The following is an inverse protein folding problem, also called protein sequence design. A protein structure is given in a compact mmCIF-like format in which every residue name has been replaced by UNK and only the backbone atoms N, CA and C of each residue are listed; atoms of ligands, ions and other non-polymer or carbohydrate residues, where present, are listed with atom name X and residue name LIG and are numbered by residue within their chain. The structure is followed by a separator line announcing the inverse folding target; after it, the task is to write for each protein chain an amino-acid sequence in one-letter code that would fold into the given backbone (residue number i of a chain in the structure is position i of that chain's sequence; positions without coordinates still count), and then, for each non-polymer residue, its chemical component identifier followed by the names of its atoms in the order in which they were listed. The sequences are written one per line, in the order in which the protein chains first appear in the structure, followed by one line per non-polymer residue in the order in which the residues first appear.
data_IF_252782248457
#
_entry.id   IF_252782248457
#
_cell.length_a   1.000
_cell.length_b   1.000
_cell.length_c   1.000
_cell.angle_alpha   90.00
_cell.angle_beta   90.00
_cell.angle_gamma   90.00
#
_symmetry.space_group_name_H-M   'P 1'
#
loop_
_entity.id
_entity.type
_entity.pdbx_description
1 polymer ?
#
# COMPACT_ATOMS: atom_id res chain seq x y z
N UNK A 1 -10.43 30.68 -20.30
CA UNK A 1 -10.57 31.33 -19.07
C UNK A 1 -11.08 30.58 -18.28
N UNK A 2 -10.50 29.81 -17.45
CA UNK A 2 -11.10 28.99 -16.54
C UNK A 2 -12.00 29.70 -15.42
N UNK A 3 -13.32 29.20 -15.61
CA UNK A 3 -14.23 29.83 -14.73
C UNK A 3 -14.19 29.43 -13.06
N UNK A 4 -13.37 30.04 -12.62
CA UNK A 4 -12.88 30.01 -10.98
C UNK A 4 -13.74 29.59 -10.14
N UNK A 5 -15.47 30.14 -10.47
CA UNK A 5 -16.38 29.56 -9.54
C UNK A 5 -16.55 27.92 -10.06
N UNK A 6 -15.67 27.27 -10.57
CA UNK A 6 -16.12 25.85 -10.86
C UNK A 6 -15.13 25.31 -9.88
N UNK A 7 -13.78 25.95 -9.79
CA UNK A 7 -12.46 25.63 -8.84
C UNK A 7 -13.16 26.20 -7.56
N UNK A 8 -13.43 26.93 -7.03
CA UNK A 8 -14.12 27.18 -5.84
C UNK A 8 -15.17 26.10 -5.50
N UNK A 9 -16.46 25.92 -5.92
CA UNK A 9 -17.21 25.02 -5.69
C UNK A 9 -16.63 23.41 -5.42
N UNK A 10 -15.46 22.82 -6.20
CA UNK A 10 -14.96 21.74 -6.02
C UNK A 10 -13.78 21.44 -4.71
N UNK A 11 -13.39 22.50 -4.49
CA UNK A 11 -12.28 23.11 -3.36
C UNK A 11 -13.58 23.39 -2.09
N UNK A 12 -14.68 23.53 -2.18
CA UNK A 12 -15.54 23.62 -1.01
C UNK A 12 -16.12 22.16 -0.93
N UNK A 13 -16.55 21.67 -2.37
CA UNK A 13 -16.88 20.16 -1.64
C UNK A 13 -16.18 18.84 -1.21
N UNK A 14 -15.16 19.17 -1.66
CA UNK A 14 -13.81 18.46 -1.28
C UNK A 14 -13.29 18.79 0.32
N UNK A 15 -13.44 20.25 0.48
CA UNK A 15 -13.35 20.44 1.65
C UNK A 15 -14.30 19.75 2.85
N UNK A 16 -15.46 20.10 2.48
CA UNK A 16 -16.73 19.74 3.00
C UNK A 16 -16.79 17.99 3.19
N UNK A 17 -16.43 17.13 2.10
CA UNK A 17 -15.94 15.95 2.44
C UNK A 17 -15.42 15.75 3.91
N UNK A 18 -13.82 15.90 3.66
CA UNK A 18 -12.90 16.25 4.50
C UNK A 18 -13.69 16.81 5.85
N UNK A 19 -14.44 17.35 5.91
CA UNK A 19 -14.85 18.20 7.28
C UNK A 19 -16.00 17.00 7.70
N UNK A 20 -17.02 16.66 6.66
CA UNK A 20 -17.75 15.42 7.34
C UNK A 20 -17.27 14.50 7.25
N UNK A 21 -16.43 13.93 6.83
CA UNK A 21 -15.19 12.89 7.53
C UNK A 21 -14.80 13.00 8.77
N UNK A 22 -14.18 14.04 9.25
CA UNK A 22 -13.48 14.66 10.45
C UNK A 22 -14.83 15.14 11.33
N UNK A 23 -15.99 15.29 10.79
CA UNK A 23 -17.29 15.44 11.92
C UNK A 23 -17.68 14.33 12.56
N UNK A 24 -17.46 13.18 11.90
CA UNK A 24 -18.08 11.93 12.24
C UNK A 24 -17.34 11.43 13.17
N UNK A 25 -15.44 11.47 12.87
CA UNK A 25 -15.01 11.24 14.39
C UNK A 25 -15.19 11.77 15.14
N UNK A 26 -15.04 12.90 15.76
CA UNK A 26 -15.66 13.74 16.64
C UNK A 26 -16.57 13.52 17.24
N UNK A 27 -17.56 13.13 16.89
CA UNK A 27 -19.32 12.60 17.38
C UNK A 27 -19.36 10.97 17.90
N UNK A 28 -18.04 10.41 17.55
CA UNK A 28 -17.76 8.94 18.55
C UNK A 28 -16.73 8.78 19.72
N UNK A 29 -16.58 10.13 20.06
CA UNK A 29 -15.64 10.18 21.19
C UNK A 29 -16.39 10.59 22.03
N UNK A 30 -17.94 10.45 22.27
CA UNK A 30 -18.63 10.79 23.76
C UNK A 30 -18.20 9.88 25.40
N UNK A 31 -17.06 10.03 25.66
CA UNK A 31 -16.88 9.15 27.32
C UNK A 31 -18.31 8.79 27.65
N UNK A 32 -19.38 9.29 27.87
CA UNK A 32 -20.84 9.00 27.98
C UNK A 32 -21.44 7.39 28.02
N UNK A 33 -20.45 7.60 26.11
CA UNK A 33 -21.34 6.31 25.26
C UNK A 33 -20.32 4.64 26.08
N UNK A 34 -18.81 5.12 26.09
CA UNK A 34 -17.63 4.45 26.48
C UNK A 34 -18.11 3.34 27.50
N UNK A 35 -19.08 3.93 28.47
CA UNK A 35 -19.55 2.83 29.53
C UNK A 35 -20.70 2.10 29.47
N UNK A 36 -21.62 2.28 28.34
CA UNK A 36 -22.75 1.24 28.13
C UNK A 36 -22.35 0.18 27.30
N UNK A 37 -21.40 0.15 26.55
CA UNK A 37 -20.65 -0.63 25.77
C UNK A 37 -19.92 -1.85 26.39
N UNK A 38 -19.75 -1.93 27.40
CA UNK A 38 -18.94 -2.56 28.11
C UNK A 38 -19.18 -4.27 28.31
N UNK A 39 -20.29 -4.74 26.90
CA UNK A 39 -20.37 -6.17 26.79
C UNK A 39 -18.70 -6.37 25.59
N UNK A 40 -18.56 -7.15 26.25
CA UNK A 40 -16.80 -7.89 25.81
C UNK A 40 -16.78 -7.76 24.30
N UNK A 41 -15.57 -6.81 23.99
CA UNK A 41 -14.92 -7.12 22.50
C UNK A 41 -14.49 -8.65 22.25
N UNK A 42 -15.09 -9.76 22.68
CA UNK A 42 -13.99 -10.74 23.10
C UNK A 42 -14.68 -11.67 22.33
N UNK A 43 -15.50 -12.12 21.13
CA UNK A 43 -15.43 -12.96 20.39
C UNK A 43 -15.42 -12.69 18.95
N UNK A 44 -14.01 -12.74 18.53
CA UNK A 44 -13.48 -12.50 16.84
C UNK A 44 -12.17 -12.84 17.48
N UNK A 45 -11.52 -12.73 15.97
CA UNK A 45 -10.69 -12.96 15.47
C UNK A 45 -9.42 -11.58 15.26
N UNK A 46 -8.59 -11.79 16.15
CA UNK A 46 -7.63 -10.54 15.95
C UNK A 46 -6.20 -10.84 15.34
N UNK A 47 -5.91 -10.20 14.92
CA UNK A 47 -4.42 -10.31 14.18
C UNK A 47 -3.93 -8.85 14.28
N UNK A 48 -2.27 -9.47 15.02
CA UNK A 48 -1.22 -8.23 14.45
C UNK A 48 0.06 -9.10 13.68
N UNK A 49 0.34 -8.07 12.89
CA UNK A 49 1.22 -8.30 12.10
C UNK A 49 2.55 -7.11 12.37
N UNK A 50 3.27 -7.69 12.86
CA UNK A 50 4.67 -6.76 13.01
C UNK A 50 5.51 -7.12 12.01
N UNK A 51 5.26 -5.92 10.94
CA UNK A 51 6.13 -4.97 9.99
C UNK A 51 7.50 -5.65 9.84
N UNK A 52 7.91 -6.17 9.14
CA UNK A 52 9.03 -7.38 8.74
C UNK A 52 10.03 -6.29 9.15
N UNK A 53 10.87 -6.74 10.02
CA UNK A 53 12.38 -6.32 10.08
C UNK A 53 12.91 -7.14 8.74
N UNK A 54 13.93 -6.03 8.59
CA UNK A 54 15.24 -6.28 7.24
C UNK A 54 15.90 -7.65 7.62
N UNK A 55 16.01 -8.64 6.75
CA UNK A 55 16.89 -9.81 7.39
C UNK A 55 16.21 -10.90 8.46
N UNK A 56 14.96 -10.45 9.33
CA UNK A 56 14.05 -11.19 9.94
C UNK A 56 12.52 -11.72 9.14
N UNK A 57 12.34 -12.97 9.11
CA UNK A 57 10.96 -13.50 8.82
C UNK A 57 10.16 -12.65 9.83
N UNK A 58 9.27 -12.18 9.40
CA UNK A 58 7.74 -11.76 10.24
C UNK A 58 7.41 -12.44 10.71
N UNK A 59 7.38 -11.69 12.20
CA UNK A 59 6.76 -12.62 13.36
C UNK A 59 4.97 -11.84 13.11
N UNK A 60 4.22 -13.11 12.91
CA UNK A 60 2.61 -12.85 13.04
C UNK A 60 1.68 -13.25 14.30
N UNK A 61 1.26 -13.01 15.26
CA UNK A 61 0.11 -13.64 15.73
C UNK A 61 -1.00 -13.57 15.30
N UNK A 62 -1.85 -14.64 15.61
CA UNK A 62 -3.31 -14.59 15.10
C UNK A 62 -4.33 -14.88 16.14
N UNK A 63 -5.29 -14.43 16.92
CA UNK A 63 -6.23 -15.01 18.39
C UNK A 63 -7.29 -14.92 18.05
N UNK A 64 -8.06 -16.14 18.14
CA UNK A 64 -9.05 -16.28 17.80
C UNK A 64 -10.03 -16.69 19.25
N UNK A 65 -10.54 -15.98 20.00
CA UNK A 65 -11.13 -16.05 20.86
C UNK A 65 -12.76 -16.58 20.76
N UNK A 66 -12.83 -17.47 21.59
CA UNK A 66 -14.33 -18.36 21.33
C UNK A 66 -15.06 -18.21 22.23
N UNK A 67 -16.58 -18.22 21.84
CA UNK A 67 -17.62 -18.14 23.12
C UNK A 67 -17.36 -19.19 24.38
N UNK A 68 -17.06 -20.04 23.99
CA UNK A 68 -16.94 -21.05 24.87
C UNK A 68 -15.44 -21.14 25.83
N UNK A 69 -14.89 -20.01 25.75
CA UNK A 69 -13.84 -19.53 26.92
C UNK A 69 -12.34 -20.05 26.13
N UNK A 70 -12.61 -20.65 25.09
CA UNK A 70 -11.61 -21.03 24.20
C UNK A 70 -10.78 -20.26 23.23
N UNK A 71 -9.35 -19.86 22.94
CA UNK A 71 -8.56 -19.08 22.53
C UNK A 71 -7.56 -19.60 21.77
N UNK A 72 -7.52 -19.61 20.35
CA UNK A 72 -7.14 -20.36 19.50
C UNK A 72 -5.89 -19.23 19.31
N UNK A 73 -4.04 -19.78 19.01
CA UNK A 73 -3.38 -18.87 18.98
C UNK A 73 -2.48 -19.56 18.00
N UNK A 74 -2.44 -18.77 16.74
CA UNK A 74 -1.20 -19.16 15.97
C UNK A 74 -0.27 -17.94 15.79
N UNK A 75 0.94 -18.71 16.02
CA UNK A 75 2.17 -17.97 16.18
C UNK A 75 2.65 -18.23 14.89
N UNK A 76 3.68 -17.36 13.48
CA UNK A 76 4.20 -17.29 12.94
C UNK A 76 5.32 -16.65 12.54
N UNK A 77 6.45 -17.60 12.68
CA UNK A 77 8.13 -16.86 12.61
C UNK A 77 8.80 -17.96 11.40
N UNK A 78 9.41 -16.86 10.79
CA UNK A 78 10.66 -17.37 10.45
C UNK A 78 9.90 -18.56 8.62
N UNK A 79 8.44 -19.12 8.67
CA UNK A 79 7.90 -20.34 8.11
C UNK A 79 7.84 -21.62 8.81
N UNK A 80 7.65 -20.70 9.77
CA UNK A 80 7.41 -21.63 10.99
C UNK A 80 5.56 -21.65 11.73
N UNK A 81 5.02 -22.72 11.53
CA UNK A 81 3.30 -22.44 12.06
C UNK A 81 3.25 -23.26 12.98
N UNK A 82 2.96 -22.58 14.25
CA UNK A 82 2.76 -23.00 16.08
C UNK A 82 1.20 -22.41 15.59
N UNK A 83 0.58 -23.55 16.40
CA UNK A 83 -0.93 -23.10 16.75
C UNK A 83 -1.08 -24.40 17.64
N UNK A 84 -2.05 -23.62 18.92
CA UNK A 84 -2.28 -24.21 20.00
C UNK A 84 -3.85 -23.19 20.54
N UNK A 85 -4.76 -24.34 21.16
CA UNK A 85 -5.81 -23.82 21.86
C UNK A 85 -5.29 -23.87 23.42
N UNK A 86 -6.05 -22.81 24.09
CA UNK A 86 -5.78 -22.26 25.29
C UNK A 86 -7.16 -21.88 26.32
N UNK A 87 -7.44 -22.00 27.06
CA UNK A 87 -8.32 -21.19 27.85
C UNK A 87 -7.92 -19.53 28.27
N UNK A 88 -9.01 -18.95 27.98
CA UNK A 88 -9.13 -17.74 28.25
C UNK A 88 -10.30 -17.10 29.43
N UNK A 89 -9.58 -16.25 30.31
CA UNK A 89 -10.29 -15.59 31.25
C UNK A 89 -10.32 -13.93 31.16
N UNK A 90 -11.42 -13.13 31.62
CA UNK A 90 -11.48 -11.77 31.21
C UNK A 90 -11.32 -11.55 32.76
N UNK A 91 -10.40 -10.24 33.17
CA UNK A 91 -10.59 -9.88 34.31
C UNK A 91 -10.87 -8.27 34.68
N UNK A 92 -11.89 -7.74 34.58
CA UNK A 92 -12.19 -6.52 34.08
C UNK A 92 -11.82 -6.00 32.65
N UNK A 93 -10.67 -5.13 32.08
CA UNK A 93 -9.63 -4.92 30.79
C UNK A 93 -8.85 -5.87 30.37
N UNK A 94 -8.15 -6.78 31.69
CA UNK A 94 -7.72 -7.69 31.28
C UNK A 94 -7.50 -9.01 31.35
N UNK A 95 -7.28 -9.45 29.72
CA UNK A 95 -7.29 -10.79 29.32
C UNK A 95 -6.07 -11.81 30.02
N UNK A 96 -6.58 -12.53 30.35
CA UNK A 96 -5.45 -14.04 30.91
C UNK A 96 -5.56 -15.24 30.02
N UNK A 97 -4.66 -15.64 29.52
CA UNK A 97 -4.49 -17.27 28.74
C UNK A 97 -4.07 -18.21 29.80
N UNK A 98 -4.63 -18.75 29.45
CA UNK A 98 -4.46 -19.99 30.90
C UNK A 98 -3.81 -21.02 30.14
N UNK A 99 -2.40 -21.49 29.89
CA UNK A 99 -2.08 -22.68 29.20
C UNK A 99 -2.35 -23.54 29.41
N UNK A 100 -2.81 -24.49 28.79
CA UNK A 100 -2.94 -26.15 28.90
C UNK A 100 -1.72 -26.53 29.18
N UNK A 101 -1.99 -27.49 30.38
CA UNK A 101 -0.75 -28.71 30.85
C UNK A 101 -0.12 -29.58 29.18
N UNK A 102 0.99 -28.95 29.21
CA UNK A 102 1.82 -30.09 27.69
C UNK A 102 2.05 -29.26 26.31
N UNK A 103 1.42 -28.09 26.77
CA UNK A 103 1.75 -26.71 25.23
C UNK A 103 2.97 -26.57 25.19
N UNK A 104 3.61 -26.75 24.29
CA UNK A 104 4.82 -26.18 23.55
C UNK A 104 5.38 -24.53 23.42
N UNK A 105 3.85 -23.69 23.60
CA UNK A 105 4.22 -22.44 23.43
C UNK A 105 4.03 -22.04 24.94
N UNK A 106 4.55 -22.50 25.91
CA UNK A 106 5.40 -22.28 27.42
C UNK A 106 5.46 -20.54 27.23
N UNK A 107 6.60 -20.37 26.21
CA UNK A 107 7.26 -18.42 26.28
C UNK A 107 6.26 -18.33 25.18
N UNK A 108 5.18 -17.56 25.63
CA UNK A 108 4.36 -16.82 24.82
C UNK A 108 5.70 -15.07 25.15
N UNK A 109 5.88 -14.59 23.76
CA UNK A 109 5.95 -13.65 23.65
C UNK A 109 5.36 -12.34 23.95
N UNK A 110 4.00 -12.80 24.92
CA UNK A 110 2.88 -12.28 25.15
C UNK A 110 2.89 -11.98 26.64
N UNK A 111 3.47 -10.63 26.76
CA UNK A 111 3.56 -10.72 28.68
C UNK A 111 2.08 -10.05 28.96
N UNK A 112 0.92 -9.52 28.42
CA UNK A 112 -0.40 -8.79 29.03
C UNK A 112 -1.33 -8.61 27.70
N UNK A 113 -2.00 -9.20 27.75
CA UNK A 113 -3.31 -8.66 26.85
C UNK A 113 -4.35 -7.67 27.76
N UNK A 114 -4.66 -6.47 27.02
CA UNK A 114 -5.30 -5.49 27.67
C UNK A 114 -6.83 -5.00 26.47
N UNK A 115 -8.08 -4.95 27.30
CA UNK A 115 -8.99 -4.51 26.47
C UNK A 115 -8.71 -2.71 26.06
N UNK A 116 -8.65 -2.41 24.94
CA UNK A 116 -8.47 -1.03 24.46
C UNK A 116 -10.28 -0.31 24.51
N UNK A 117 -10.37 -0.82 23.41
CA UNK A 117 -11.99 -0.91 23.48
C UNK A 117 -12.36 -2.10 22.03
N UNK A 118 -13.97 -1.89 21.50
CA UNK A 118 -14.45 -3.08 21.20
C UNK A 118 -14.36 -3.47 19.93
N UNK A 119 -12.77 -3.05 19.28
CA UNK A 119 -11.87 -3.29 17.92
C UNK A 119 -10.42 -3.60 18.60
N UNK A 120 -9.85 -3.53 19.54
CA UNK A 120 -8.33 -2.98 19.80
C UNK A 120 -8.50 -3.63 21.43
N UNK A 121 -6.84 -4.88 21.47
CA UNK A 121 -6.60 -5.53 22.20
C UNK A 121 -5.21 -4.89 22.15
N UNK A 122 -4.43 -4.06 23.99
CA UNK A 122 -3.59 -4.03 23.81
C UNK A 122 -2.19 -5.27 24.19
N UNK A 123 -1.14 -5.48 23.11
CA UNK A 123 -0.12 -6.10 23.76
C UNK A 123 0.73 -5.68 24.20
N UNK A 124 1.59 -6.53 25.45
CA UNK A 124 2.39 -6.38 26.05
C UNK A 124 3.52 -7.61 25.23
N UNK A 125 4.73 -7.52 24.29
CA UNK A 125 5.39 -8.78 24.36
C UNK A 125 6.23 -8.82 25.28
N UNK A 126 6.73 -9.81 25.69
CA UNK A 126 7.84 -10.46 26.57
C UNK A 126 9.02 -10.42 25.03
N UNK A 127 9.62 -9.37 25.04
CA UNK A 127 11.00 -10.09 24.04
C UNK A 127 12.38 -10.66 24.79
N UNK A 128 12.42 -11.30 24.54
CA UNK A 128 14.16 -11.76 25.42
C UNK A 128 15.00 -11.22 24.72
N UNK A 129 15.75 -10.45 25.65
CA UNK A 129 16.99 -9.48 25.38
C UNK A 129 17.71 -9.37 24.16
N UNK A 130 17.91 -8.10 24.02
CA UNK A 130 18.92 -7.96 23.09
C UNK A 130 18.50 -6.92 21.50
N UNK A 131 18.64 -5.79 21.87
CA UNK A 131 18.61 -5.01 20.21
C UNK A 131 18.03 -5.27 18.55
N UNK A 132 16.87 -5.80 18.68
CA UNK A 132 16.83 -6.10 17.33
C UNK A 132 15.07 -6.04 17.33
N UNK A 133 14.51 -5.35 18.25
CA UNK A 133 12.87 -4.84 18.57
C UNK A 133 13.22 -3.69 19.61
N UNK A 134 13.75 -2.68 18.96
CA UNK A 134 13.32 -1.32 19.35
C UNK A 134 11.52 -1.01 18.39
N UNK A 135 10.53 -2.11 18.99
CA UNK A 135 9.36 -2.28 18.49
C UNK A 135 9.18 -1.32 20.47
N UNK A 136 8.33 -0.65 20.16
CA UNK A 136 7.78 0.00 21.06
C UNK A 136 6.97 -1.52 21.90
N UNK A 137 6.94 -1.42 23.08
CA UNK A 137 6.53 -2.18 24.11
C UNK A 137 5.53 -2.94 24.24
N UNK A 138 4.51 -2.05 23.69
CA UNK A 138 2.68 -1.80 23.56
C UNK A 138 2.38 -2.17 21.81
N UNK A 139 2.15 -3.23 21.58
CA UNK A 139 2.01 -3.41 19.75
C UNK A 139 0.01 -3.83 20.54
N UNK A 140 -1.37 -2.84 19.37
CA UNK A 140 -2.51 -3.36 19.33
C UNK A 140 -2.81 -4.48 18.22
N UNK A 141 -3.48 -5.22 19.56
CA UNK A 141 -3.96 -6.30 17.84
C UNK A 141 -5.02 -5.79 17.58
N UNK A 142 -5.31 -5.97 15.88
CA UNK A 142 -6.78 -5.14 15.66
C UNK A 142 -7.86 -6.51 15.32
N UNK A 143 -9.01 -5.99 15.29
CA UNK A 143 -9.82 -7.24 14.77
C UNK A 143 -9.92 -7.28 13.40
N UNK A 144 -9.69 -8.59 13.38
CA UNK A 144 -10.14 -9.10 11.58
C UNK A 144 -11.53 -8.74 10.69
N UNK A 145 -11.48 -6.84 9.99
CA UNK A 145 -12.64 -6.46 10.17
C UNK A 145 -12.94 -7.05 8.72
N UNK A 146 -12.88 -8.29 8.14
CA UNK A 146 -13.10 -8.90 7.02
C UNK A 146 -14.18 -8.95 6.74
N UNK A 147 -15.56 -9.38 7.61
CA UNK A 147 -16.54 -9.10 7.58
C UNK A 147 -17.16 -7.67 7.70
N UNK A 148 -16.85 -6.88 8.09
CA UNK A 148 -17.34 -5.14 8.41
C UNK A 148 -17.81 -4.45 6.74
N UNK A 149 -18.72 -4.61 6.85
CA UNK A 149 -19.62 -3.76 5.99
C UNK A 149 -18.79 -2.60 5.63
N UNK A 150 -18.86 -1.84 7.04
CA UNK A 150 -18.21 -0.20 6.79
C UNK A 150 -16.55 -0.12 6.55
N UNK A 151 -15.87 -1.06 6.98
CA UNK A 151 -14.80 -1.20 6.07
C UNK A 151 -14.50 -1.62 4.89
N UNK A 152 -15.40 -2.50 4.16
CA UNK A 152 -15.97 -2.82 2.27
C UNK A 152 -16.17 -1.05 1.94
N UNK A 153 -17.05 -0.62 2.37
CA UNK A 153 -17.48 0.73 1.63
C UNK A 153 -16.07 1.60 1.76
N UNK A 154 -15.36 1.70 3.46
CA UNK A 154 -14.80 2.68 3.11
C UNK A 154 -13.72 2.58 2.12
N UNK A 155 -13.00 1.42 1.57
CA UNK A 155 -11.99 1.02 0.75
C UNK A 155 -12.33 1.59 -0.79
N UNK A 156 -14.33 0.99 -1.16
CA UNK A 156 -14.53 1.01 -2.27
C UNK A 156 -14.39 2.96 -2.42
N UNK A 157 -14.73 3.34 -1.65
CA UNK A 157 -15.26 4.86 -1.29
C UNK A 157 -13.59 5.56 -1.79
N UNK A 158 -12.36 5.09 -1.02
CA UNK A 158 -10.94 5.60 -1.15
C UNK A 158 -10.85 5.04 -2.70
N UNK A 159 -11.53 3.98 -3.16
CA UNK A 159 -10.81 3.63 -4.90
C UNK A 159 -11.45 5.10 -5.82
N UNK A 160 -12.93 5.48 -5.60
CA UNK A 160 -12.98 5.94 -6.09
C UNK A 160 -13.26 7.78 -6.11
N UNK A 161 -12.68 7.97 -4.62
CA UNK A 161 -11.92 9.54 -3.79
C UNK A 161 -10.24 9.52 -4.89
N UNK A 162 -9.78 8.24 -5.11
CA UNK A 162 -8.56 8.30 -5.85
C UNK A 162 -8.18 8.63 -7.12
N UNK A 163 -9.31 8.13 -7.58
CA UNK A 163 -9.63 8.12 -9.36
C UNK A 163 -10.41 9.53 -9.42
N UNK A 164 -11.15 10.10 -9.06
CA UNK A 164 -11.85 11.59 -9.16
C UNK A 164 -10.27 12.22 -8.98
N UNK A 165 -9.93 12.70 -8.10
CA UNK A 165 -8.39 13.13 -7.54
C UNK A 165 -7.81 13.25 -8.59
N UNK A 166 -7.44 11.86 -9.24
CA UNK A 166 -6.65 11.53 -10.27
C UNK A 166 -6.96 12.65 -11.80
N UNK A 167 -8.09 12.36 -11.99
CA UNK A 167 -8.69 12.98 -12.90
C UNK A 167 -8.69 14.59 -12.54
N UNK A 168 -8.88 14.74 -11.41
CA UNK A 168 -8.98 16.14 -11.38
C UNK A 168 -7.22 16.74 -11.36
N UNK A 169 -6.48 16.33 -10.94
CA UNK A 169 -4.86 16.81 -11.62
C UNK A 169 -4.55 16.35 -12.51
N UNK A 170 -5.43 15.52 -13.40
CA UNK A 170 -5.13 15.72 -14.70
C UNK A 170 -5.12 16.53 -15.42
N UNK A 171 -6.53 16.74 -15.33
CA UNK A 171 -7.22 18.12 -15.86
C UNK A 171 -6.89 19.24 -15.26
N UNK A 172 -6.97 19.52 -14.26
CA UNK A 172 -6.41 21.16 -13.53
C UNK A 172 -5.24 21.30 -13.28
N UNK A 173 -4.30 21.64 -14.11
CA UNK A 173 -3.10 22.21 -13.66
C UNK A 173 -2.33 22.46 -12.61
N UNK A 174 -3.10 23.77 -11.93
CA UNK A 174 -3.11 24.61 -10.59
C UNK A 174 -3.55 23.24 -9.71
N UNK A 175 -4.33 22.66 -9.49
CA UNK A 175 -5.07 21.64 -8.60
C UNK A 175 -3.94 20.50 -8.26
N UNK A 176 -2.83 20.27 -9.55
CA UNK A 176 -1.78 19.58 -9.07
C UNK A 176 -0.54 20.22 -8.08
N UNK A 177 -0.23 21.74 -8.59
CA UNK A 177 0.73 22.07 -7.92
C UNK A 177 0.23 22.83 -6.59
N UNK A 178 -1.22 22.69 -6.68
CA UNK A 178 -1.50 23.22 -4.98
C UNK A 178 -1.36 22.20 -4.08
N UNK A 179 -1.90 21.25 -4.67
CA UNK A 179 -1.89 19.89 -3.80
C UNK A 179 -0.45 19.09 -3.65
N UNK A 180 0.24 19.34 -4.68
CA UNK A 180 1.83 18.38 -4.52
C UNK A 180 2.76 19.04 -3.89
N UNK A 181 2.67 20.42 -4.24
CA UNK A 181 3.75 21.30 -3.66
C UNK A 181 3.13 22.23 -2.48
N UNK A 182 2.28 23.06 -2.67
CA UNK A 182 1.30 23.77 -1.48
C UNK A 182 0.74 22.98 -0.46
N UNK A 183 -0.22 22.48 -0.35
CA UNK A 183 -0.24 21.24 0.75
C UNK A 183 0.61 20.71 1.32
N UNK A 184 1.37 19.96 0.60
CA UNK A 184 2.92 18.80 1.14
C UNK A 184 3.50 20.12 2.02
N UNK A 185 3.85 20.68 1.95
CA UNK A 185 4.71 21.99 2.37
C UNK A 185 3.88 22.67 3.93
N UNK A 186 2.54 23.02 3.60
CA UNK A 186 1.93 23.13 5.07
C UNK A 186 1.84 21.77 5.99
N UNK A 187 1.37 20.50 5.01
CA UNK A 187 1.35 19.42 5.86
C UNK A 187 2.76 19.19 6.71
N UNK A 188 3.52 19.03 6.02
CA UNK A 188 5.21 19.03 6.32
C UNK A 188 5.42 19.79 7.67
N UNK A 189 5.23 21.29 7.69
CA UNK A 189 5.34 21.80 9.07
C UNK A 189 4.58 21.98 10.07
N UNK A 190 2.84 21.83 9.92
CA UNK A 190 2.29 21.92 11.04
C UNK A 190 1.32 21.01 11.31
N UNK A 191 1.34 19.63 10.25
CA UNK A 191 1.01 18.46 10.66
C UNK A 191 1.44 17.26 10.95
N UNK A 192 2.20 16.61 10.10
CA UNK A 192 2.56 15.31 10.01
C UNK A 192 3.77 15.24 11.09
N UNK A 193 4.57 16.39 11.82
CA UNK A 193 5.92 16.46 12.82
C UNK A 193 5.29 16.15 14.01
N UNK A 194 3.89 16.36 14.30
CA UNK A 194 2.66 16.30 15.30
C UNK A 194 1.78 14.76 15.04
N UNK A 195 2.16 13.92 14.00
CA UNK A 195 1.47 12.45 14.16
C UNK A 195 2.53 11.71 14.78
N UNK A 196 3.15 11.62 15.33
CA UNK A 196 3.92 10.68 15.73
C UNK A 196 5.04 9.64 15.22
N UNK A 197 4.98 9.54 13.69
CA UNK A 197 5.56 8.76 12.87
C UNK A 197 6.95 9.15 13.16
N UNK A 198 7.66 8.53 14.19
CA UNK A 198 9.15 8.56 14.00
C UNK A 198 10.33 8.01 13.38
N UNK A 199 9.68 6.87 12.45
CA UNK A 199 10.20 6.38 11.97
C UNK A 199 10.90 6.92 10.11
N UNK A 200 12.41 7.58 10.11
CA UNK A 200 12.58 8.14 9.07
C UNK A 200 12.05 7.60 7.67
N UNK A 201 12.19 6.35 7.70
CA UNK A 201 11.85 5.76 6.53
C UNK A 201 10.46 5.92 5.82
N UNK A 202 9.42 6.34 6.14
CA UNK A 202 8.10 6.33 6.24
C UNK A 202 8.28 8.43 5.30
N UNK A 203 9.03 9.00 6.21
CA UNK A 203 9.30 10.03 5.44
C UNK A 203 9.96 10.15 4.83
N UNK A 204 11.38 8.99 4.19
CA UNK A 204 11.46 9.38 2.47
C UNK A 204 10.75 8.79 1.67
N UNK A 205 10.05 8.11 2.36
CA UNK A 205 8.68 7.28 1.32
C UNK A 205 7.57 8.58 0.90
N UNK A 206 6.90 8.85 2.05
CA UNK A 206 6.28 9.99 1.51
C UNK A 206 6.95 11.21 0.39
N UNK A 207 7.95 11.95 1.23
CA UNK A 207 8.60 12.91 -0.09
C UNK A 207 9.33 12.15 -1.40
N UNK A 208 9.72 11.05 -1.33
CA UNK A 208 10.14 10.80 -2.70
C UNK A 208 8.96 10.39 -3.84
N UNK A 209 7.42 10.35 -3.04
CA UNK A 209 6.40 9.93 -3.84
C UNK A 209 6.06 11.69 -4.61
N UNK A 210 5.74 12.34 -3.54
CA UNK A 210 5.54 13.33 -3.81
C UNK A 210 6.70 14.50 -4.33
N UNK A 211 7.57 14.33 -4.60
CA UNK A 211 8.76 14.80 -5.30
C UNK A 211 8.66 14.36 -6.73
N UNK A 212 8.19 12.55 -7.04
CA UNK A 212 7.96 12.64 -8.35
C UNK A 212 6.44 12.79 -9.01
N UNK A 213 5.71 13.41 -8.39
CA UNK A 213 4.28 13.99 -8.79
C UNK A 213 4.61 15.52 -9.06
N UNK A 214 5.57 16.15 -7.84
CA UNK A 214 6.09 17.66 -8.85
C UNK A 214 6.71 17.34 -9.66
N UNK A 215 7.89 16.40 -9.86
CA UNK A 215 8.66 16.35 -11.62
C UNK A 215 8.03 15.74 -12.22
N UNK A 216 6.33 15.17 -12.18
CA UNK A 216 5.82 14.92 -13.42
C UNK A 216 4.92 15.76 -13.80
N UNK A 217 4.73 16.74 -13.13
CA UNK A 217 4.12 18.14 -13.26
C UNK A 217 4.86 19.07 -13.66
N UNK A 218 6.44 19.18 -13.72
CA UNK A 218 7.08 19.93 -14.50
C UNK A 218 7.69 19.03 -15.79
N UNK A 219 7.64 17.66 -15.81
CA UNK A 219 7.38 16.39 -17.29
C UNK A 219 5.85 17.31 -18.45
N UNK A 220 5.19 17.61 -17.73
CA UNK A 220 3.38 17.95 -18.40
C UNK A 220 3.65 18.95 -18.89
N UNK A 221 4.39 20.34 -18.05
CA UNK A 221 4.15 22.24 -18.32
C UNK A 221 4.85 22.36 -18.25
N UNK A 222 6.56 21.63 -19.05
CA UNK A 222 7.83 22.60 -19.18
C UNK A 222 8.15 21.63 -20.22
N UNK A 223 9.25 22.59 -20.70
CA UNK A 223 10.12 21.57 -21.65
C UNK A 223 11.19 20.27 -21.10
N UNK A 224 11.09 20.18 -19.67
CA UNK A 224 11.50 19.31 -19.30
C UNK A 224 11.65 17.80 -19.70
N UNK A 225 10.25 17.48 -20.16
CA UNK A 225 10.26 16.34 -21.09
C UNK A 225 10.60 15.97 -22.45
N UNK A 226 11.27 16.88 -23.06
CA UNK A 226 12.16 17.01 -24.28
C UNK A 226 13.82 16.28 -23.91
N UNK A 227 13.96 16.48 -22.20
CA UNK A 227 15.46 15.59 -22.28
C UNK A 227 15.43 14.60 -22.32
N UNK A 228 16.50 13.76 -22.82
CA UNK A 228 16.34 12.81 -22.61
C UNK A 228 16.84 12.11 -21.24
N UNK A 229 17.68 12.96 -20.16
CA UNK A 229 17.92 12.27 -18.86
C UNK A 229 16.44 12.52 -17.65
N UNK A 230 15.80 13.10 -18.09
CA UNK A 230 14.03 13.81 -17.56
C UNK A 230 13.66 12.79 -18.13
N UNK A 231 13.66 12.13 -19.15
CA UNK A 231 12.90 10.53 -19.45
C UNK A 231 13.49 9.41 -19.08
N UNK A 232 14.59 9.25 -18.70
CA UNK A 232 15.79 8.20 -17.95
C UNK A 232 15.27 8.63 -16.59
N UNK A 233 15.05 9.87 -16.17
CA UNK A 233 14.80 9.73 -14.71
C UNK A 233 13.40 8.87 -14.45
N UNK A 234 12.52 9.32 -14.88
CA UNK A 234 11.37 8.75 -15.03
C UNK A 234 11.07 6.81 -14.31
N UNK A 235 12.25 6.38 -15.53
CA UNK A 235 12.54 4.84 -15.93
C UNK A 235 13.28 4.89 -14.09
N UNK A 236 14.34 5.65 -13.84
CA UNK A 236 15.29 5.11 -12.40
C UNK A 236 14.34 5.30 -11.50
N UNK A 237 13.42 6.33 -11.44
CA UNK A 237 12.69 6.24 -10.38
C UNK A 237 11.71 5.10 -10.23
N UNK A 238 10.78 4.39 -11.06
CA UNK A 238 10.14 3.57 -11.43
C UNK A 238 11.00 2.25 -10.89
N UNK A 239 11.94 1.55 -11.66
CA UNK A 239 12.80 0.85 -11.04
C UNK A 239 13.63 1.18 -9.71
N UNK A 240 14.09 1.97 -9.18
CA UNK A 240 14.38 2.52 -8.34
C UNK A 240 13.28 1.47 -6.94
N UNK A 241 12.33 2.13 -7.07
CA UNK A 241 10.91 1.55 -6.30
C UNK A 241 10.63 0.58 -6.56
N UNK A 242 10.87 -0.64 -7.33
CA UNK A 242 10.75 -2.09 -7.41
C UNK A 242 11.95 -2.56 -7.30
N UNK A 243 12.83 -1.61 -7.51
CA UNK A 243 14.16 -2.51 -6.36
C UNK A 243 14.47 -2.63 -5.18
N UNK A 244 13.63 -1.77 -4.37
CA UNK A 244 13.13 -1.62 -3.00
C UNK A 244 12.68 -2.76 -2.26
N UNK A 245 11.57 -2.62 -3.25
CA UNK A 245 10.31 -4.20 -2.76
C UNK A 245 10.70 -5.13 -2.93
N UNK A 246 11.91 -5.44 -4.45
CA UNK A 246 12.81 -6.71 -4.54
C UNK A 246 13.82 -6.95 -3.44
N UNK A 247 14.07 -6.24 -3.03
CA UNK A 247 15.15 -6.15 -1.72
C UNK A 247 14.72 -6.84 -0.68
N UNK A 248 13.82 -6.23 -0.32
CA UNK A 248 12.50 -6.78 0.94
C UNK A 248 12.37 -8.57 1.10
N UNK A 249 11.61 -8.36 -0.24
CA UNK A 249 11.26 -9.89 -0.50
C UNK A 249 12.18 -10.42 -0.97
N UNK A 250 13.15 -10.62 -1.43
CA UNK A 250 14.89 -11.40 -0.95
C UNK A 250 15.06 -11.56 0.57
N UNK A 251 14.95 -10.92 1.31
CA UNK A 251 15.42 -11.14 2.49
C UNK A 251 14.75 -11.09 3.22
N UNK A 252 13.08 -11.66 3.00
CA UNK A 252 12.54 -12.48 3.84
C UNK A 252 12.56 -14.03 3.87
N UNK A 253 13.40 -14.44 2.56
CA UNK A 253 13.96 -15.79 2.38
C UNK A 253 12.74 -16.65 2.04
N UNK A 254 11.83 -16.58 2.56
CA UNK A 254 10.28 -17.42 2.02
C UNK A 254 10.59 -17.92 0.61
N UNK A 255 9.95 -18.78 0.33
CA UNK A 255 9.83 -19.29 -1.27
C UNK A 255 8.73 -18.43 -2.09
N UNK A 256 7.96 -18.25 -1.74
CA UNK A 256 6.67 -17.07 -2.13
C UNK A 256 7.76 -16.22 -2.26
N UNK A 257 8.14 -15.23 -1.80
CA UNK A 257 8.58 -13.70 -1.78
C UNK A 257 9.93 -13.81 -2.61
N UNK A 258 10.64 -15.22 -2.42
CA UNK A 258 11.75 -15.33 -3.46
C UNK A 258 11.11 -14.97 -5.25
N UNK A 259 9.87 -16.25 -5.41
CA UNK A 259 9.80 -15.82 -6.91
C UNK A 259 8.91 -14.69 -6.86
N UNK A 260 8.22 -13.65 -6.09
CA UNK A 260 7.65 -12.56 -6.05
C UNK A 260 9.25 -11.67 -6.80
N UNK A 261 10.10 -11.74 -5.98
CA UNK A 261 11.44 -10.92 -5.35
C UNK A 261 11.97 -10.74 -7.34
N UNK A 262 11.69 -12.06 -7.64
CA UNK A 262 12.43 -12.77 -8.96
C UNK A 262 11.64 -12.12 -10.47
N UNK A 263 10.36 -12.20 -9.72
CA UNK A 263 9.02 -11.41 -10.77
C UNK A 263 9.94 -9.78 -10.65
N UNK A 264 9.84 -9.23 -9.25
CA UNK A 264 9.86 -7.62 -9.57
C UNK A 264 11.51 -7.48 -10.29
N UNK A 265 12.64 -8.66 -10.84
CA UNK A 265 14.14 -8.54 -10.92
C UNK A 265 13.58 -8.15 -12.51
N UNK A 266 12.45 -8.72 -13.25
CA UNK A 266 12.30 -9.37 -14.62
C UNK A 266 11.24 -7.64 -14.62
N UNK A 267 10.29 -7.28 -14.20
CA UNK A 267 9.33 -6.27 -14.27
C UNK A 267 10.94 -5.03 -14.39
N UNK A 268 11.67 -4.80 -13.86
CA UNK A 268 12.85 -3.76 -13.56
C UNK A 268 13.68 -4.15 -15.07
N UNK A 269 13.97 -4.81 -15.64
CA UNK A 269 14.55 -5.75 -16.86
C UNK A 269 13.71 -5.10 -18.18
N UNK A 270 12.06 -5.30 -17.90
CA UNK A 270 11.39 -4.81 -19.02
C UNK A 270 10.74 -2.88 -18.82
N UNK A 271 11.15 -2.55 -17.89
CA UNK A 271 10.47 -1.55 -17.18
C UNK A 271 10.93 -0.66 -18.29
N UNK A 272 12.37 -0.57 -18.88
CA UNK A 272 12.61 0.38 -19.93
C UNK A 272 12.64 0.34 -21.13
N UNK A 273 11.81 -0.37 -21.58
CA UNK A 273 11.28 -0.37 -23.16
C UNK A 273 10.68 0.70 -23.54
N UNK A 274 10.72 1.38 -24.34
CA UNK A 274 10.10 2.43 -25.13
C UNK A 274 10.35 4.01 -24.26
N UNK A 275 11.26 3.34 -23.25
CA UNK A 275 11.18 5.30 -22.60
C UNK A 275 11.53 6.37 -23.30
N UNK A 276 12.29 6.56 -24.37
CA UNK A 276 12.69 7.51 -24.79
C UNK A 276 11.54 8.13 -25.91
N UNK A 277 9.97 7.42 -25.84
CA UNK A 277 8.79 7.55 -26.42
C UNK A 277 8.01 9.03 -24.85
N UNK A 278 8.81 8.22 -23.63
CA UNK A 278 7.92 9.38 -22.48
C UNK A 278 7.99 10.94 -23.34
N UNK A 279 6.93 11.44 -23.32
CA UNK A 279 7.01 12.69 -23.48
C UNK A 279 5.61 13.50 -22.78
N UNK A 280 5.16 14.82 -22.82
CA UNK A 280 3.93 15.10 -22.30
C UNK A 280 3.49 15.08 -24.00
N UNK A 281 1.83 14.53 -24.16
CA UNK A 281 1.02 14.78 -25.00
C UNK A 281 0.48 16.71 -25.66
N UNK A 282 -0.14 16.17 -26.83
CA UNK A 282 -0.72 17.64 -27.28
C UNK A 282 -1.49 18.19 -27.26
N UNK A 283 -2.23 17.15 -25.86
CA UNK A 283 -3.70 17.30 -25.61
C UNK A 283 -3.92 19.07 -24.57
N UNK A 284 -4.88 19.97 -24.47
CA UNK A 284 -4.99 20.28 -23.29
C UNK A 284 -4.80 20.33 -21.96
N UNK A 285 -4.53 18.94 -21.51
CA UNK A 285 -4.30 18.62 -19.84
C UNK A 285 -2.53 18.30 -20.31
N UNK A 286 -1.87 17.96 -21.68
CA UNK A 286 -0.74 17.67 -21.23
C UNK A 286 -0.17 16.68 -20.17
N UNK A 287 -0.85 15.58 -20.86
CA UNK A 287 -0.57 14.75 -19.66
C UNK A 287 0.68 13.93 -20.27
N UNK A 288 1.67 13.35 -19.13
CA UNK A 288 2.54 12.74 -19.11
C UNK A 288 2.33 11.17 -20.17
N UNK A 289 3.04 10.93 -20.94
CA UNK A 289 2.45 9.63 -21.66
C UNK A 289 3.51 8.80 -21.82
N UNK A 290 3.47 7.45 -21.96
CA UNK A 290 4.60 6.98 -21.99
C UNK A 290 3.55 5.68 -23.30
N UNK A 291 3.74 5.61 -24.25
CA UNK A 291 2.96 4.89 -25.11
C UNK A 291 3.31 3.35 -25.73
N UNK A 292 4.82 3.25 -25.20
CA UNK A 292 5.20 1.63 -25.04
C UNK A 292 4.85 0.71 -24.06
N UNK A 293 4.65 1.31 -22.88
CA UNK A 293 4.21 0.56 -22.07
C UNK A 293 3.09 -0.22 -22.11
N UNK A 294 3.05 -1.47 -22.03
CA UNK A 294 2.02 -2.28 -22.64
C UNK A 294 1.12 -2.61 -21.23
N UNK A 295 -0.32 -2.89 -21.60
CA UNK A 295 -1.32 -3.14 -20.59
C UNK A 295 -0.90 -4.54 -20.11
N UNK A 296 0.08 -5.88 -20.44
CA UNK A 296 0.18 -6.64 -19.87
C UNK A 296 1.44 -6.55 -19.06
N UNK A 297 2.53 -5.41 -19.11
CA UNK A 297 3.40 -5.17 -18.12
C UNK A 297 2.85 -4.01 -17.25
N UNK A 298 1.37 -3.38 -17.34
CA UNK A 298 0.74 -3.18 -15.90
C UNK A 298 -0.05 -3.61 -15.54
N UNK A 299 -0.32 -4.60 -15.82
CA UNK A 299 -1.03 -5.94 -15.19
C UNK A 299 0.05 -6.84 -14.41
N UNK A 300 0.92 -7.10 -14.86
CA UNK A 300 1.99 -7.59 -14.29
C UNK A 300 2.92 -7.20 -13.31
N UNK A 301 2.72 -6.05 -13.56
CA UNK A 301 2.92 -4.86 -11.98
C UNK A 301 2.20 -4.78 -11.10
N UNK A 302 0.74 -4.46 -11.29
CA UNK A 302 -0.11 -4.52 -10.57
C UNK A 302 -0.17 -5.67 -9.46
N UNK A 303 -0.33 -6.92 -10.10
CA UNK A 303 -0.17 -8.39 -9.84
C UNK A 303 1.17 -8.47 -8.87
N UNK A 304 2.36 -7.98 -9.18
CA UNK A 304 3.77 -8.31 -8.47
C UNK A 304 3.43 -7.04 -7.20
N UNK A 305 3.04 -6.20 -6.94
CA UNK A 305 3.47 -5.36 -6.04
C UNK A 305 1.82 -5.77 -5.57
N UNK A 306 0.85 -5.84 -5.68
CA UNK A 306 0.15 -6.49 -4.73
C UNK A 306 0.61 -7.72 -3.89
N UNK A 307 1.25 -8.82 -4.63
CA UNK A 307 1.63 -9.94 -4.19
C UNK A 307 2.86 -9.25 -3.14
N UNK A 308 3.17 -8.21 -3.49
CA UNK A 308 4.61 -7.69 -2.39
C UNK A 308 4.20 -7.37 -1.31
N UNK A 309 2.78 -6.50 -1.22
CA UNK A 309 2.37 -6.45 -0.09
C UNK A 309 1.49 -7.02 0.78
N UNK A 310 1.07 -8.28 0.11
CA UNK A 310 0.33 -9.37 0.73
C UNK A 310 1.40 -9.88 1.37
N UNK A 311 2.37 -10.27 0.97
CA UNK A 311 3.46 -11.71 1.47
C UNK A 311 3.95 -10.85 3.01
N UNK A 312 4.06 -9.01 2.87
CA UNK A 312 5.42 -8.79 3.59
C UNK A 312 4.71 -7.69 4.85
N UNK A 313 3.57 -7.51 4.14
CA UNK A 313 2.01 -6.37 4.79
C UNK A 313 1.42 -6.23 4.65
N UNK A 314 0.44 -7.72 4.95
CA UNK A 314 -0.98 -8.13 4.70
C UNK A 314 -2.19 -6.96 5.47
N UNK A 315 -1.53 -6.39 6.53
CA UNK A 315 -2.50 -5.13 7.01
C UNK A 315 -2.78 -4.03 6.15
N UNK A 316 -2.10 -4.01 5.40
CA UNK A 316 -2.12 -2.98 4.17
C UNK A 316 -2.63 -2.76 2.66
N UNK A 317 -2.51 -4.99 2.39
CA UNK A 317 -2.73 -5.03 1.68
C UNK A 317 -3.90 -4.57 0.36
N UNK A 318 -5.25 -4.28 1.34
CA UNK A 318 -6.36 -3.74 0.86
C UNK A 318 -6.19 -2.72 0.38
N UNK A 319 -5.59 -1.29 0.82
CA UNK A 319 -5.53 -0.46 0.67
C UNK A 319 -4.60 0.09 -0.47
N UNK A 320 -3.49 -0.71 -0.67
CA UNK A 320 -2.18 -1.09 -2.18
C UNK A 320 -3.35 -1.36 -3.27
N UNK A 321 -3.99 -2.65 -3.08
CA UNK A 321 -4.82 -2.63 -3.89
C UNK A 321 -6.10 -1.92 -4.43
N UNK A 322 -6.40 -0.98 -4.08
CA UNK A 322 -7.11 0.08 -4.30
C UNK A 322 -6.07 1.56 -4.83
N UNK A 323 -4.76 1.61 -4.26
CA UNK A 323 -4.28 2.66 -4.64
C UNK A 323 -3.54 2.18 -5.93
N UNK A 324 -3.42 0.80 -6.34
CA UNK A 324 -2.69 0.26 -7.83
C UNK A 324 -4.16 0.57 -8.70
N UNK A 325 -5.36 0.18 -8.31
CA UNK A 325 -6.26 -0.28 -9.12
C UNK A 325 -6.75 1.81 -9.80
N UNK A 326 -7.00 2.39 -8.79
CA UNK A 326 -7.10 3.87 -8.92
C UNK A 326 -5.93 4.37 -10.06
N UNK A 327 -5.40 4.02 -10.18
CA UNK A 327 -4.41 3.98 -11.24
C UNK A 327 -4.48 3.60 -12.31
N UNK A 328 -4.78 1.94 -12.60
CA UNK A 328 -4.84 1.38 -13.90
C UNK A 328 -5.77 1.65 -14.67
N UNK A 329 -7.20 1.67 -14.00
CA UNK A 329 -8.19 2.34 -14.24
C UNK A 329 -8.71 3.40 -15.65
N UNK A 330 -8.00 4.32 -14.89
CA UNK A 330 -7.96 5.33 -15.66
C UNK A 330 -6.83 5.44 -16.88
N UNK A 331 -6.12 4.96 -16.57
CA UNK A 331 -4.79 4.20 -17.25
C UNK A 331 -5.11 3.73 -18.93
N UNK A 332 -5.64 2.78 -18.61
CA UNK A 332 -6.46 1.43 -19.21
C UNK A 332 -7.82 2.26 -20.47
N UNK A 333 -8.10 2.63 -19.65
CA UNK A 333 -9.93 3.16 -20.06
C UNK A 333 -10.29 4.91 -20.33
N UNK A 334 -9.32 5.76 -19.46
CA UNK A 334 -9.89 7.24 -20.16
C UNK A 334 -8.24 7.74 -20.72
N UNK A 335 -7.26 7.14 -20.38
CA UNK A 335 -6.55 8.05 -21.41
C UNK A 335 -4.97 6.90 -21.86
N UNK A 336 -4.72 5.83 -22.07
CA UNK A 336 -3.94 5.52 -22.33
C UNK A 336 -2.61 5.95 -22.46
N UNK A 337 -1.43 5.30 -21.81
CA UNK A 337 0.45 5.72 -21.79
C UNK A 337 0.10 6.79 -20.41
N UNK A 338 -0.71 7.04 -19.78
CA UNK A 338 -0.77 7.62 -18.46
C UNK A 338 -0.65 7.29 -16.70
N UNK A 339 -0.52 5.87 -17.06
CA UNK A 339 -0.34 5.13 -16.20
C UNK A 339 0.82 5.41 -15.06
N UNK A 340 2.01 6.09 -15.16
CA UNK A 340 3.35 6.11 -14.50
C UNK A 340 2.71 7.58 -13.70
N UNK A 341 2.15 8.54 -14.52
CA UNK A 341 1.97 9.09 -13.87
C UNK A 341 0.83 8.93 -13.04
N UNK A 342 -0.50 8.48 -13.37
CA UNK A 342 -1.21 7.93 -12.43
C UNK A 342 -1.06 7.68 -11.30
N UNK A 343 -0.15 6.40 -11.30
CA UNK A 343 0.55 6.01 -9.84
C UNK A 343 1.05 6.34 -9.40
N UNK A 344 1.74 7.00 -9.65
CA UNK A 344 2.39 8.50 -8.71
C UNK A 344 1.69 9.25 -8.10
N UNK A 345 0.43 9.72 -8.84
CA UNK A 345 -0.71 11.14 -7.63
C UNK A 345 -1.26 9.88 -6.87
N UNK A 346 -1.97 8.75 -7.40
CA UNK A 346 -2.94 7.88 -6.51
C UNK A 346 -1.59 7.61 -5.34
N UNK A 347 -0.57 7.00 -5.29
CA UNK A 347 0.38 6.88 -4.33
C UNK A 347 0.45 7.92 -3.59
N UNK A 348 0.97 8.82 -4.10
CA UNK A 348 0.96 10.06 -3.44
C UNK A 348 -0.09 11.13 -1.95
N UNK A 349 -1.30 10.76 -3.06
CA UNK A 349 -2.55 10.78 -2.38
C UNK A 349 -2.80 10.50 -1.11
N UNK A 350 -2.44 9.15 -1.57
CA UNK A 350 -2.84 7.68 -0.40
C UNK A 350 -2.15 7.98 0.63
N UNK A 351 -0.29 8.37 0.37
CA UNK A 351 0.53 8.61 1.10
C UNK A 351 0.25 10.11 2.54
N UNK A 352 0.05 10.99 1.80
CA UNK A 352 -0.25 12.36 2.23
C UNK A 352 -1.91 12.15 3.05
N UNK A 353 -2.58 11.65 2.71
CA UNK A 353 -3.68 10.97 3.77
C UNK A 353 -3.53 10.18 5.14
N UNK A 354 -2.83 9.42 4.44
CA UNK A 354 -2.76 8.15 5.40
C UNK A 354 -1.99 9.25 6.81
N UNK A 355 -0.51 9.67 6.24
CA UNK A 355 0.40 10.34 7.20
C UNK A 355 -0.48 11.61 8.17
N UNK A 356 -1.87 12.10 7.22
CA UNK A 356 -2.06 13.00 8.10
C UNK A 356 -3.64 12.70 8.98
N UNK A 357 -4.09 11.25 8.63
CA UNK A 357 -5.38 10.49 9.81
C UNK A 357 -4.92 9.33 9.74
N UNK A 358 -3.74 8.58 10.53
CA UNK A 358 -3.51 8.07 10.52
C UNK A 358 -3.90 7.13 11.44
N UNK A 359 -4.78 7.48 12.49
CA UNK A 359 -5.23 6.68 13.51
C UNK A 359 -6.88 6.68 12.78
N UNK A 360 -7.84 7.35 12.23
CA UNK A 360 -8.80 7.20 11.57
C UNK A 360 -8.88 6.06 10.49
N UNK A 361 -7.46 5.93 9.72
CA UNK A 361 -7.32 4.83 8.62
C UNK A 361 -7.22 3.88 8.91
N UNK A 362 -6.13 3.80 10.00
CA UNK A 362 -5.64 2.70 10.84
C UNK A 362 -7.24 1.94 11.14
N UNK A 363 -8.00 2.31 12.16
CA UNK A 363 -9.53 2.16 12.48
C UNK A 363 -10.59 1.63 11.57
N UNK A 364 -10.60 2.16 9.92
CA UNK A 364 -11.48 1.87 8.96
C UNK A 364 -10.62 0.94 7.91
N UNK A 365 -9.56 0.54 8.13
CA UNK A 365 -9.02 -0.02 6.82
C UNK A 365 -9.46 -1.80 7.05
N UNK A 366 -9.57 -2.33 6.00
CA UNK A 366 -10.34 -3.11 5.44
C UNK A 366 -9.28 -4.48 5.75
N UNK A 367 -8.90 -5.05 6.00
CA UNK A 367 -8.13 -5.91 6.58
C UNK A 367 -8.12 -7.35 6.09
N UNK A 368 -7.56 -7.88 4.94
CA UNK A 368 -7.35 -9.15 4.27
C UNK A 368 -6.65 -10.01 5.22
N UNK A 369 -7.20 -11.24 5.63
CA UNK A 369 -6.39 -11.98 6.48
C UNK A 369 -5.37 -12.84 5.38
N UNK A 370 -4.49 -13.10 5.69
CA UNK A 370 -3.31 -13.79 5.72
C UNK A 370 -3.52 -15.24 4.81
N UNK A 371 -3.79 -15.41 4.22
CA UNK A 371 -4.14 -17.39 3.73
C UNK A 371 -2.85 -17.70 3.23
N UNK A 372 -1.87 -18.53 4.09
CA UNK A 372 -1.19 -19.46 3.32
C UNK A 372 -1.52 -20.22 2.01
N UNK A 373 -2.61 -21.08 1.93
CA UNK A 373 -2.56 -21.52 0.91
C UNK A 373 -3.11 -20.44 -0.38
N UNK A 374 -2.87 -19.20 -0.32
CA UNK A 374 -2.73 -18.14 -1.21
C UNK A 374 -1.74 -17.48 -1.77
N UNK A 375 -0.18 -17.68 -0.71
CA UNK A 375 1.08 -16.74 -0.94
C UNK A 375 1.58 -17.74 -1.97
N UNK A 376 1.51 -18.79 -2.51
CA UNK A 376 2.52 -19.73 -3.28
C UNK A 376 1.48 -19.67 -4.73
N UNK A 377 0.15 -19.22 -4.72
CA UNK A 377 -0.21 -18.97 -6.16
C UNK A 377 -0.26 -17.55 -6.64
N UNK A 378 -0.68 -16.77 -5.70
CA UNK A 378 -0.35 -15.29 -6.12
C UNK A 378 1.07 -14.68 -6.59
N UNK A 379 2.12 -15.17 -6.08
CA UNK A 379 3.45 -15.35 -6.44
C UNK A 379 3.81 -16.25 -7.47
N UNK A 380 3.91 -17.21 -8.02
CA UNK A 380 3.39 -18.17 -9.71
C UNK A 380 2.97 -17.31 -10.29
N UNK A 381 1.80 -16.53 -9.90
CA UNK A 381 0.81 -16.12 -11.22
C UNK A 381 1.59 -14.57 -11.59
N UNK A 382 2.27 -13.83 -9.93
CA UNK A 382 3.58 -12.64 -10.43
C UNK A 382 4.50 -13.05 -11.02
N UNK A 383 5.37 -14.27 -11.01
CA UNK A 383 6.70 -14.50 -11.70
C UNK A 383 5.89 -14.75 -13.31
N UNK A 384 4.99 -16.10 -13.20
CA UNK A 384 4.27 -16.17 -15.11
C UNK A 384 4.09 -14.77 -15.70
N UNK A 385 3.34 -13.89 -14.88
CA UNK A 385 3.25 -12.87 -15.86
C UNK A 385 4.51 -11.43 -16.01
N UNK A 386 4.97 -11.22 -15.39
CA UNK A 386 6.60 -11.18 -15.64
C UNK A 386 7.62 -11.79 -16.52
N UNK A 387 7.43 -13.24 -16.84
CA UNK A 387 8.27 -13.65 -17.84
C UNK A 387 7.17 -13.45 -18.87
N UNK A 388 5.76 -13.48 -18.54
CA UNK A 388 5.19 -13.05 -20.17
C UNK A 388 5.63 -11.90 -20.80
N UNK A 389 6.01 -10.83 -19.94
CA UNK A 389 6.88 -9.37 -20.40
C UNK A 389 7.77 -9.48 -20.61
N UNK A 390 8.92 -10.53 -20.40
CA UNK A 390 9.95 -10.79 -21.03
C UNK A 390 10.11 -11.35 -22.46
N UNK A 391 9.11 -12.54 -22.96
CA UNK A 391 8.24 -12.98 -23.95
C UNK A 391 7.86 -12.09 -25.02
N UNK A 392 7.41 -10.79 -24.54
CA UNK A 392 6.81 -10.05 -25.06
C UNK A 392 7.93 -9.11 -25.86
N UNK A 393 8.91 -8.78 -24.62
CA UNK A 393 9.83 -7.61 -25.08
C UNK A 393 10.69 -8.51 -25.97
N UNK A 394 11.24 -9.70 -25.78
CA UNK A 394 12.02 -10.39 -27.11
C UNK A 394 11.32 -10.27 -28.52
N UNK A 395 10.28 -10.78 -28.79
CA UNK A 395 9.12 -10.61 -30.03
C UNK A 395 9.32 -9.01 -30.23
N UNK A 396 9.15 -7.78 -29.57
CA UNK A 396 9.15 -7.10 -30.14
C UNK A 396 10.36 -6.64 -30.81
N UNK A 397 11.91 -6.81 -30.06
CA UNK A 397 13.35 -6.81 -30.80
C UNK A 397 13.44 -7.81 -31.79
N UNK A 398 12.30 -8.75 -32.39
CA UNK A 398 12.86 -9.67 -33.45
C UNK A 398 12.09 -9.04 -34.31
N UNK A 399 10.48 -8.13 -34.14
CA UNK A 399 9.68 -7.57 -35.47
C UNK A 399 10.45 -6.45 -35.73
N UNK A 400 11.47 -5.97 -35.33
CA UNK A 400 12.09 -4.66 -34.94
C UNK A 400 13.74 -4.81 -35.88
N UNK A 401 13.87 -5.94 -35.55
CA UNK A 401 15.48 -6.42 -36.66
C UNK A 401 14.78 -6.62 -37.71
N UNK A 402 13.69 -7.46 -37.84
CA UNK A 402 13.24 -8.19 -39.11
C UNK A 402 12.89 -6.84 -40.19
N UNK A 403 12.13 -5.94 -39.22
CA UNK A 403 11.45 -4.83 -40.37
C UNK A 403 12.54 -3.80 -40.49
N UNK A 404 13.46 -3.87 -39.83
CA UNK A 404 14.92 -3.17 -40.38
C UNK A 404 15.63 -4.16 -41.99
N UNK A 405 16.07 -5.40 -41.37
CA UNK A 405 16.45 -6.37 -42.12
C UNK A 405 15.90 -5.70 -43.59
N UNK A 406 14.10 -5.73 -44.16
CA UNK A 406 13.48 -5.84 -45.04
C UNK A 406 13.23 -4.29 -45.63
N UNK A 407 13.62 -3.26 -44.81
CA UNK A 407 13.67 -2.31 -45.21
C UNK A 407 15.01 -1.82 -45.91
N UNK A 408 16.22 -2.35 -45.33
CA UNK A 408 17.28 -2.25 -46.40
C UNK A 408 17.53 -3.22 -47.58
N UNK A 409 16.83 -4.29 -47.22
CA UNK A 409 16.49 -5.02 -48.87
C UNK A 409 15.99 -4.44 -49.80
N UNK A 410 14.89 -3.60 -49.45
CA UNK A 410 13.79 -3.54 -49.84
C UNK A 410 15.26 -1.53 -51.25
N UNK A 411 15.92 -1.09 -50.64
CA UNK A 411 17.27 -0.13 -50.77
C UNK A 411 18.21 -0.56 -51.97
N UNK A 412 18.55 -1.76 -51.79
CA UNK A 412 19.14 -2.88 -52.64
C UNK A 412 18.82 -2.95 -53.57
#
# INVERSE_FOLDING_TARGET
MININVIKKWLTAILCLCCAVSFNVWAQDDPANTLAQKELPTIGMYQIILEGMPGKGGLSYHLEFETNGEVLIEKKFNGQDEHEIHQWSLNGQAITIHPLEGSAIRDFDIASLTIIDAENIQVNLNVPGDSLLILEKDVEFKLLRWHSFIAKLHIILTLFVLILLNELFRRFKWSGFVFFVGLSIVLSIFVWPYQGVVYWFKWAKVYSVVLACVFFLLMRFTKVHEYNAAKMFCVFFLAGNIAEAVGQDFSMGFTPNILNGLAGVLSILTCYYGWKGIKADNSAQKDMIWPQMTTLWIIAYDVWNFTYVYLNFPASASAQLMVIIAATIPALFIKKGTWLQARAYTLAIWFMFYFTFTQFYERNLWIFPRDESLTYPIAVLSLVLNVMCVIQLVRFYQVKKANKANAQAAIT
#
